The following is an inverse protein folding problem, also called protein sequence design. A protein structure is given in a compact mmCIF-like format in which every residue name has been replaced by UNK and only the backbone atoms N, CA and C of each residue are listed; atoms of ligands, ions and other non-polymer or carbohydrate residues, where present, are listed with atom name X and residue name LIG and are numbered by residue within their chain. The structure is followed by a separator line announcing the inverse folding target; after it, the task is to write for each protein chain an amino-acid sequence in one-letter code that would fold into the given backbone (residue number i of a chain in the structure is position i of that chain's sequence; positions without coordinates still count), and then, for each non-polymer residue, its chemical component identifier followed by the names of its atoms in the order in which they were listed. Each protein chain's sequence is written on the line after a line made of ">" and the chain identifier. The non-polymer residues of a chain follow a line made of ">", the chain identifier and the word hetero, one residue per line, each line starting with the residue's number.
data_IF_474658603622
#
_entry.id   IF_474658603622
#
_cell.length_a   1.000
_cell.length_b   1.000
_cell.length_c   1.000
_cell.angle_alpha   90.00
_cell.angle_beta   90.00
_cell.angle_gamma   90.00
#
_symmetry.space_group_name_H-M   'P 1'
#
loop_
_entity.id
_entity.type
_entity.pdbx_description
1 polymer ?
#
# COMPACT_ATOMS: atom_id res chain seq x y z
N UNK A 1 -5.48 -5.77 -28.70
CA UNK A 1 -4.97 -5.51 -27.93
C UNK A 1 -3.73 -6.13 -27.48
N UNK A 2 -2.51 -5.55 -28.28
CA UNK A 2 -1.27 -6.26 -27.48
C UNK A 2 -1.04 -5.74 -26.24
N UNK A 3 -0.84 -6.79 -24.81
CA UNK A 3 -0.57 -7.18 -23.93
C UNK A 3 0.69 -7.17 -23.80
N UNK A 4 1.06 -5.60 -23.18
CA UNK A 4 3.05 -5.77 -22.49
C UNK A 4 2.41 -6.23 -20.86
N UNK A 5 3.89 -6.58 -20.87
CA UNK A 5 3.80 -7.32 -19.37
C UNK A 5 5.40 -6.81 -19.25
N UNK A 6 5.96 -5.93 -17.92
CA UNK A 6 6.98 -5.91 -17.80
C UNK A 6 7.56 -6.56 -16.17
N UNK A 7 8.43 -7.01 -16.08
CA UNK A 7 9.19 -7.71 -15.36
C UNK A 7 10.57 -6.75 -15.67
N UNK A 8 10.63 -6.69 -13.73
CA UNK A 8 11.75 -5.68 -13.50
C UNK A 8 12.37 -6.68 -11.99
N UNK A 9 13.56 -6.57 -12.05
CA UNK A 9 14.32 -7.30 -11.02
C UNK A 9 15.28 -6.15 -10.81
N UNK A 10 15.70 -6.03 -9.08
CA UNK A 10 16.80 -5.61 -8.56
C UNK A 10 17.32 -6.22 -7.35
N UNK A 11 18.08 -6.08 -7.41
CA UNK A 11 19.04 -7.01 -6.05
C UNK A 11 20.13 -5.61 -5.67
N UNK A 12 19.81 -5.60 -4.41
CA UNK A 12 20.68 -4.50 -3.55
C UNK A 12 21.57 -4.98 -2.19
N UNK A 13 22.99 -4.11 -2.25
CA UNK A 13 23.61 -4.48 -0.78
C UNK A 13 23.79 -3.27 -0.32
N UNK A 14 23.58 -2.86 0.85
CA UNK A 14 23.50 -1.50 2.02
C UNK A 14 22.86 -0.65 0.54
N UNK A 15 23.51 0.79 0.29
CA UNK A 15 23.19 1.52 -0.66
C UNK A 15 23.89 1.15 -2.13
N UNK A 16 24.05 0.29 -2.56
CA UNK A 16 24.45 -0.39 -3.25
C UNK A 16 23.82 -1.13 -4.20
N UNK A 17 23.33 -1.08 -5.94
CA UNK A 17 23.24 -1.89 -6.73
C UNK A 17 23.90 -2.79 -7.06
N UNK A 18 23.45 -4.36 -7.31
CA UNK A 18 24.09 -5.29 -7.35
C UNK A 18 23.78 -5.65 -8.84
N UNK A 19 22.42 -5.73 -9.35
CA UNK A 19 22.10 -6.38 -10.44
C UNK A 19 21.05 -5.29 -10.25
N UNK A 20 20.32 -5.31 -11.44
CA UNK A 20 19.50 -4.25 -12.36
C UNK A 20 19.04 -4.95 -13.70
N UNK A 21 17.49 -5.68 -13.81
CA UNK A 21 17.50 -5.74 -14.98
C UNK A 21 15.97 -5.51 -15.79
N UNK A 22 15.65 -4.95 -16.56
CA UNK A 22 14.12 -4.62 -17.07
C UNK A 22 13.67 -5.73 -18.40
N UNK A 23 12.80 -6.56 -18.02
CA UNK A 23 12.46 -7.01 -19.40
C UNK A 23 10.74 -6.77 -20.00
N UNK A 24 10.53 -6.90 -21.60
CA UNK A 24 9.67 -6.62 -21.73
C UNK A 24 8.86 -7.55 -22.43
N UNK A 25 7.54 -8.05 -21.88
CA UNK A 25 7.56 -9.72 -22.67
C UNK A 25 5.87 -8.93 -23.28
N UNK A 26 5.97 -9.27 -24.71
CA UNK A 26 4.90 -9.35 -25.30
C UNK A 26 4.33 -10.48 -25.95
N UNK A 27 3.59 -11.04 -25.96
CA UNK A 27 2.76 -12.09 -26.38
C UNK A 27 3.80 -13.50 -25.55
N UNK A 28 4.17 -14.37 -26.43
CA UNK A 28 5.11 -15.49 -25.99
C UNK A 28 6.64 -14.84 -26.07
N UNK A 29 7.18 -13.84 -26.47
CA UNK A 29 8.65 -13.41 -27.23
C UNK A 29 9.00 -12.40 -25.42
N UNK A 30 9.85 -12.49 -24.77
CA UNK A 30 10.73 -11.56 -23.60
C UNK A 30 12.05 -10.82 -24.37
N UNK A 31 11.66 -9.93 -24.62
CA UNK A 31 12.68 -8.50 -25.14
C UNK A 31 13.95 -7.85 -23.80
N UNK A 32 14.77 -8.53 -23.65
CA UNK A 32 15.88 -7.78 -22.84
C UNK A 32 16.09 -6.11 -23.41
N UNK A 33 15.68 -5.21 -22.13
CA UNK A 33 15.33 -4.01 -22.54
C UNK A 33 17.13 -3.26 -21.78
N UNK A 34 17.28 -3.83 -20.66
CA UNK A 34 18.34 -3.74 -19.91
C UNK A 34 18.70 -5.13 -19.08
N UNK A 35 20.28 -4.92 -18.70
CA UNK A 35 20.26 -6.07 -17.84
C UNK A 35 22.06 -5.38 -17.54
N UNK A 36 21.77 -5.28 -15.88
CA UNK A 36 23.09 -4.57 -15.20
C UNK A 36 23.74 -5.59 -14.08
N UNK A 37 24.96 -6.02 -14.07
CA UNK A 37 25.98 -6.36 -12.89
C UNK A 37 26.45 -5.81 -12.50
N UNK A 38 27.47 -5.79 -11.39
CA UNK A 38 28.69 -5.52 -10.83
C UNK A 38 29.92 -5.19 -12.16
N UNK A 39 29.93 -5.93 -12.78
CA UNK A 39 30.90 -6.12 -13.79
C UNK A 39 30.71 -5.87 -15.16
N UNK A 40 29.39 -5.73 -15.68
CA UNK A 40 28.75 -5.63 -17.44
C UNK A 40 27.82 -4.76 -16.93
N UNK A 41 27.30 -4.39 -17.85
CA UNK A 41 26.05 -3.93 -18.42
C UNK A 41 25.58 -3.41 -20.01
N UNK A 42 24.43 -4.31 -20.29
CA UNK A 42 24.15 -4.52 -21.39
C UNK A 42 22.90 -3.88 -21.80
N UNK A 43 22.95 -2.90 -22.67
CA UNK A 43 21.99 -2.26 -23.19
C UNK A 43 21.23 -2.36 -25.01
N UNK A 44 19.77 -2.53 -24.82
CA UNK A 44 19.06 -2.65 -26.29
C UNK A 44 19.52 -1.25 -26.86
N UNK A 45 18.98 -1.98 -28.29
CA UNK A 45 19.71 -0.72 -29.58
C UNK A 45 19.03 0.60 -29.39
N UNK A 46 17.72 0.66 -28.51
CA UNK A 46 17.07 2.20 -27.94
C UNK A 46 17.75 2.84 -27.49
N UNK A 47 18.78 2.15 -26.57
CA UNK A 47 19.52 3.02 -25.37
C UNK A 47 20.94 3.43 -26.12
N UNK A 48 21.37 3.16 -27.65
CA UNK A 48 22.51 3.07 -28.23
C UNK A 48 22.66 4.83 -27.65
N UNK A 49 24.15 4.46 -27.40
CA UNK A 49 24.71 6.87 -26.94
C UNK A 49 24.54 6.77 -25.55
N UNK A 50 23.91 6.20 -25.16
CA UNK A 50 23.41 6.38 -23.75
C UNK A 50 25.03 6.31 -22.86
N UNK A 51 25.29 7.08 -22.46
CA UNK A 51 26.53 7.38 -21.23
C UNK A 51 26.30 7.10 -19.84
N UNK A 52 26.73 6.09 -19.34
CA UNK A 52 26.60 5.33 -18.09
C UNK A 52 28.13 5.31 -17.21
N UNK A 53 29.02 5.82 -17.93
CA UNK A 53 30.46 5.71 -17.16
C UNK A 53 30.65 6.00 -16.15
N UNK A 54 29.73 7.25 -15.92
CA UNK A 54 29.91 8.21 -14.61
C UNK A 54 28.82 7.93 -13.99
N UNK A 55 27.42 6.89 -14.18
CA UNK A 55 26.67 6.99 -13.26
C UNK A 55 26.44 6.55 -11.91
N UNK A 56 26.06 6.99 -10.97
CA UNK A 56 26.36 6.72 -9.73
C UNK A 56 25.50 5.27 -9.74
N UNK A 57 26.54 4.38 -8.62
CA UNK A 57 26.45 3.16 -8.48
C UNK A 57 25.04 3.03 -7.53
N UNK A 58 24.45 3.48 -6.79
CA UNK A 58 23.40 3.42 -5.96
C UNK A 58 22.11 4.26 -6.95
N UNK A 59 22.03 4.94 -7.84
CA UNK A 59 21.13 5.34 -9.15
C UNK A 59 20.29 4.39 -9.94
N UNK A 60 19.17 3.64 -9.52
CA UNK A 60 18.58 2.65 -10.31
C UNK A 60 18.64 3.20 -12.23
N UNK A 61 19.23 2.00 -13.21
CA UNK A 61 19.64 2.64 -14.18
C UNK A 61 18.21 2.68 -15.28
N UNK A 62 16.89 2.23 -14.79
CA UNK A 62 15.45 2.38 -15.31
C UNK A 62 15.74 4.08 -15.05
N UNK A 63 15.74 4.64 -13.70
CA UNK A 63 15.19 6.00 -13.45
C UNK A 63 16.68 6.76 -13.99
N UNK A 64 17.98 6.25 -14.39
CA UNK A 64 19.01 7.13 -15.32
C UNK A 64 18.21 7.34 -16.89
N UNK A 65 17.49 6.42 -17.48
CA UNK A 65 17.10 6.08 -18.82
C UNK A 65 16.04 6.88 -18.76
N UNK A 66 14.89 7.23 -17.85
CA UNK A 66 14.33 8.14 -17.81
C UNK A 66 14.39 9.39 -17.72
N UNK A 67 15.87 10.06 -17.07
CA UNK A 67 16.11 11.07 -17.13
C UNK A 67 16.54 11.91 -17.98
N UNK A 68 17.25 11.26 -19.37
CA UNK A 68 18.25 11.37 -20.20
C UNK A 68 17.75 11.27 -21.32
N UNK A 69 16.92 10.34 -21.60
CA UNK A 69 16.12 9.37 -22.85
C UNK A 69 14.66 9.04 -22.68
N UNK A 70 13.63 10.15 -24.07
CA UNK A 70 12.55 9.90 -23.58
C UNK A 70 11.82 8.95 -24.70
N UNK A 71 12.00 7.88 -24.34
CA UNK A 71 11.30 6.36 -25.00
C UNK A 71 10.54 5.78 -23.65
N UNK A 72 9.30 5.53 -24.50
CA UNK A 72 7.84 5.51 -24.10
C UNK A 72 7.75 4.09 -23.47
N UNK A 73 8.56 2.78 -24.07
CA UNK A 73 8.95 1.89 -22.96
C UNK A 73 9.45 2.22 -21.47
N UNK A 74 10.17 3.02 -21.61
CA UNK A 74 10.82 3.37 -20.38
C UNK A 74 10.46 4.03 -19.51
N UNK A 75 9.48 4.64 -20.31
CA UNK A 75 8.39 5.94 -19.44
C UNK A 75 7.36 5.06 -18.84
N UNK A 76 7.07 3.83 -19.45
CA UNK A 76 5.58 3.09 -19.04
C UNK A 76 5.93 2.63 -17.83
N UNK A 77 7.62 1.84 -17.91
CA UNK A 77 7.75 1.25 -16.93
C UNK A 77 8.19 2.10 -16.04
N UNK A 78 8.99 3.63 -15.44
CA UNK A 78 8.99 4.30 -14.45
C UNK A 78 7.91 4.83 -14.29
N UNK A 79 6.28 4.85 -15.10
CA UNK A 79 4.91 5.39 -14.27
C UNK A 79 4.69 4.36 -13.27
N UNK A 80 4.47 3.25 -13.30
CA UNK A 80 4.28 2.04 -12.90
C UNK A 80 4.89 2.87 -11.12
N UNK A 81 6.07 2.91 -10.99
CA UNK A 81 6.82 3.31 -9.45
C UNK A 81 6.45 4.60 -9.26
N UNK A 82 6.41 5.77 -10.16
CA UNK A 82 6.07 7.25 -9.70
C UNK A 82 4.26 6.67 -9.24
N UNK A 83 3.60 5.92 -9.23
CA UNK A 83 2.18 5.24 -8.71
C UNK A 83 2.20 4.47 -7.82
N UNK A 84 3.82 4.54 -7.09
CA UNK A 84 3.82 3.20 -6.19
C UNK A 84 3.47 5.14 -5.20
N UNK A 85 2.26 4.77 -3.92
CA UNK A 85 2.48 5.48 -2.86
C UNK A 85 2.54 5.02 -1.45
N UNK A 86 3.60 4.99 -0.83
CA UNK A 86 4.06 4.20 0.81
C UNK A 86 3.37 5.30 1.70
N UNK A 87 2.38 4.81 2.32
CA UNK A 87 2.04 5.17 3.84
C UNK A 87 2.23 4.87 4.96
N UNK A 88 2.86 5.67 5.76
CA UNK A 88 3.22 4.94 7.21
C UNK A 88 1.59 5.63 7.87
N UNK A 89 0.92 4.37 8.20
CA UNK A 89 0.01 4.55 8.16
C UNK A 89 -0.70 5.08 9.88
N UNK A 90 0.13 4.61 11.09
CA UNK A 90 0.82 5.31 12.45
C UNK A 90 0.65 6.71 12.42
N UNK A 91 1.43 7.13 11.43
CA UNK A 91 1.85 8.51 11.73
C UNK A 91 1.44 9.50 9.73
N UNK A 92 0.40 9.34 9.23
CA UNK A 92 0.24 9.64 8.09
C UNK A 92 0.94 11.26 7.66
N UNK A 93 1.83 11.24 7.64
CA UNK A 93 2.36 12.29 6.74
C UNK A 93 1.43 12.82 5.84
N UNK A 94 0.59 14.35 6.66
CA UNK A 94 -0.38 15.15 5.87
C UNK A 94 0.18 15.75 4.71
N UNK A 95 0.57 14.90 3.75
CA UNK A 95 0.67 16.26 2.13
C UNK A 95 -0.33 16.72 2.38
N UNK A 96 -0.47 18.39 2.95
CA UNK A 96 -0.63 19.27 3.18
C UNK A 96 -1.57 19.37 1.83
N UNK A 97 -0.49 19.79 0.92
CA UNK A 97 -0.93 20.17 -0.59
C UNK A 97 -1.78 19.46 -0.91
N UNK A 98 -1.61 17.99 -1.23
CA UNK A 98 -2.51 16.74 -2.24
C UNK A 98 -3.60 16.91 -1.23
N UNK A 99 -3.30 16.88 0.42
CA UNK A 99 -4.94 16.86 1.14
C UNK A 99 -6.04 18.07 0.69
N UNK A 100 -5.37 19.59 0.44
CA UNK A 100 -6.17 20.69 0.18
C UNK A 100 -6.73 20.38 -1.45
N UNK A 101 -5.82 19.95 -2.20
CA UNK A 101 -6.44 20.06 -2.81
C UNK A 101 -7.79 19.10 -3.58
N UNK A 102 -6.99 17.72 -2.70
CA UNK A 102 -8.45 16.76 -3.24
C UNK A 102 -9.73 17.52 -2.56
N UNK A 103 -9.73 17.83 -1.17
CA UNK A 103 -11.09 18.66 -0.62
C UNK A 103 -11.39 19.46 -1.80
N UNK A 104 -10.98 20.69 -2.36
CA UNK A 104 -10.88 21.61 -3.32
C UNK A 104 -11.48 20.99 -4.16
N UNK A 105 -11.02 19.65 -4.89
CA UNK A 105 -11.86 19.07 -6.07
C UNK A 105 -12.93 18.42 -6.01
N UNK A 106 -13.06 17.58 -5.26
CA UNK A 106 -14.38 16.51 -4.68
C UNK A 106 -14.63 16.62 -3.39
N UNK A 107 -14.67 17.26 -2.82
CA UNK A 107 -15.29 17.60 -1.24
C UNK A 107 -16.61 16.75 -1.23
N UNK A 108 -17.47 16.74 -1.94
CA UNK A 108 -18.94 16.14 -2.07
C UNK A 108 -18.69 14.29 -1.61
N UNK A 109 -17.54 13.76 -2.70
CA UNK A 109 -17.34 12.61 -2.80
C UNK A 109 -16.61 11.88 -1.58
N UNK A 110 -15.81 13.42 -1.46
CA UNK A 110 -14.84 12.25 0.58
C UNK A 110 -15.91 13.21 1.30
N UNK A 111 -16.80 13.63 1.34
CA UNK A 111 -17.42 13.60 2.48
C UNK A 111 -18.67 12.42 2.17
N UNK A 112 -19.24 12.19 1.59
CA UNK A 112 -19.97 11.23 1.41
C UNK A 112 -19.06 9.66 1.15
N UNK A 113 -17.91 9.65 1.26
CA UNK A 113 -17.12 8.38 1.73
C UNK A 113 -17.23 7.95 3.00
N UNK A 114 -16.84 9.53 3.24
CA UNK A 114 -16.75 9.35 5.69
C UNK A 114 -18.23 9.19 6.25
N UNK A 115 -19.06 9.65 5.29
CA UNK A 115 -20.51 9.25 5.96
C UNK A 115 -20.96 7.77 6.05
N UNK A 116 -20.28 7.04 4.71
CA UNK A 116 -20.28 5.81 4.29
C UNK A 116 -20.11 4.84 5.54
N UNK A 117 -18.93 5.90 6.00
CA UNK A 117 -18.31 5.28 7.56
C UNK A 117 -18.58 5.05 8.80
N UNK A 118 -19.73 6.06 8.98
CA UNK A 118 -20.37 6.18 9.99
C UNK A 118 -19.89 7.20 10.90
N UNK A 119 -18.99 8.17 9.91
CA UNK A 119 -18.68 9.56 10.46
C UNK A 119 -19.45 10.62 10.33
N UNK A 120 -20.39 11.48 11.37
CA UNK A 120 -21.23 12.39 10.97
C UNK A 120 -20.86 13.69 10.24
N UNK A 121 -20.03 13.61 8.90
CA UNK A 121 -19.37 14.55 8.74
C UNK A 121 -19.81 15.16 7.17
N UNK A 122 -20.70 16.52 7.45
CA UNK A 122 -21.14 16.73 6.30
C UNK A 122 -20.55 17.47 5.36
N UNK A 123 -19.75 18.53 5.66
CA UNK A 123 -18.87 19.02 5.06
C UNK A 123 -17.64 19.44 5.62
N UNK A 124 -16.40 19.88 5.36
CA UNK A 124 -14.88 20.18 5.41
C UNK A 124 -14.96 21.47 4.92
N UNK A 125 -14.33 22.21 5.45
CA UNK A 125 -13.88 23.98 5.22
C UNK A 125 -12.11 24.07 5.85
N UNK A 126 -11.94 24.97 4.91
CA UNK A 126 -10.51 25.02 4.82
C UNK A 126 -10.22 26.93 4.93
N UNK A 127 -9.65 27.38 5.88
CA UNK A 127 -9.63 28.52 6.35
C UNK A 127 -8.40 28.79 5.93
N UNK A 128 -7.87 29.66 5.30
CA UNK A 128 -6.56 30.13 4.43
C UNK A 128 -6.02 31.40 4.95
N UNK A 129 -4.61 31.81 5.32
CA UNK A 129 -3.96 33.03 5.48
C UNK A 129 -4.04 33.62 4.73
N UNK A 130 -3.62 35.27 4.87
CA UNK A 130 -3.46 36.51 3.65
C UNK A 130 -2.08 35.80 3.08
N UNK A 131 -1.35 35.11 3.12
CA UNK A 131 -0.24 34.20 2.18
C UNK A 131 -0.59 33.46 1.04
N UNK A 132 -1.71 32.84 1.47
CA UNK A 132 -2.57 31.65 0.79
C UNK A 132 -2.20 30.34 1.69
N UNK A 133 -1.22 30.22 2.59
CA UNK A 133 -1.23 29.18 3.19
C UNK A 133 -2.26 28.84 4.18
N UNK A 134 -2.40 27.67 4.62
CA UNK A 134 -4.14 26.75 5.09
C UNK A 134 -3.64 27.46 6.57
N UNK A 135 -4.86 28.05 7.18
CA UNK A 135 -4.91 28.42 8.59
C UNK A 135 -4.97 27.05 9.67
N UNK A 136 -6.69 27.09 8.66
CA UNK A 136 -7.27 25.86 9.91
C UNK A 136 -8.10 24.75 9.08
N UNK A 137 -8.31 23.63 9.02
CA UNK A 137 -9.23 22.58 8.76
C UNK A 137 -10.67 22.64 9.48
N UNK A 138 -11.65 22.79 9.28
CA UNK A 138 -12.39 22.17 9.96
C UNK A 138 -13.60 21.73 9.06
N UNK A 139 -14.51 20.90 10.36
CA UNK A 139 -15.70 19.49 9.77
C UNK A 139 -16.88 20.23 10.77
N UNK A 140 -17.54 20.02 9.68
CA UNK A 140 -19.25 20.17 10.28
C UNK A 140 -19.99 19.02 9.89
N UNK A 141 -20.45 19.11 11.49
CA UNK A 141 -21.31 17.66 11.91
C UNK A 141 -22.93 17.94 12.11
N UNK A 142 -23.74 16.99 11.20
CA UNK A 142 -25.07 17.51 11.23
C UNK A 142 -25.19 16.66 12.50
N UNK A 143 -26.24 17.32 13.36
CA UNK A 143 -26.62 17.25 14.39
C UNK A 143 -28.49 16.72 14.21
N UNK A 144 -28.85 15.91 15.51
CA UNK A 144 -30.12 15.05 15.85
C UNK A 144 -31.21 16.28 15.32
N UNK A 145 -30.84 17.36 16.07
CA UNK A 145 -32.13 18.28 15.64
C UNK A 145 -32.00 19.34 14.31
N UNK A 146 -31.00 18.92 13.46
CA UNK A 146 -31.01 19.48 12.27
C UNK A 146 -29.83 20.78 12.45
N UNK A 147 -29.39 21.05 13.46
CA UNK A 147 -28.12 21.90 13.31
C UNK A 147 -26.74 21.44 13.17
N UNK A 148 -25.83 22.34 12.57
CA UNK A 148 -24.68 22.20 12.07
C UNK A 148 -23.49 22.00 13.16
N UNK A 149 -23.18 21.77 13.80
CA UNK A 149 -21.30 21.76 14.77
C UNK A 149 -20.08 21.92 13.93
N UNK A 150 -20.18 22.55 14.39
CA UNK A 150 -18.71 22.61 13.30
C UNK A 150 -17.12 22.61 14.18
N UNK A 151 -16.34 21.53 14.44
CA UNK A 151 -15.45 21.18 14.97
C UNK A 151 -13.58 21.93 14.07
N UNK A 152 -13.00 22.07 14.75
CA UNK A 152 -11.31 22.27 13.95
C UNK A 152 -10.90 20.69 13.50
N UNK A 153 -10.17 20.60 13.14
CA UNK A 153 -9.95 18.83 12.46
C UNK A 153 -8.90 18.57 14.07
N UNK A 154 -8.01 19.27 14.44
CA UNK A 154 -7.47 19.20 16.00
C UNK A 154 -8.31 18.53 16.98
N UNK A 155 -9.52 19.07 17.30
CA UNK A 155 -10.63 18.60 18.50
C UNK A 155 -11.23 17.11 17.70
N UNK A 156 -11.42 16.41 16.39
CA UNK A 156 -11.88 15.43 15.92
C UNK A 156 -10.66 14.21 16.92
N UNK A 157 -11.66 12.85 17.21
CA UNK A 157 -10.71 12.06 17.82
C UNK A 157 -9.59 11.65 16.70
N UNK A 158 -8.65 11.07 17.27
CA UNK A 158 -7.72 10.66 16.50
C UNK A 158 -8.10 9.58 15.24
N UNK A 159 -8.92 8.31 15.64
CA UNK A 159 -9.73 7.69 14.14
C UNK A 159 -10.27 8.78 13.58
N UNK A 160 -10.64 9.24 13.57
CA UNK A 160 -11.35 10.54 12.86
C UNK A 160 -10.78 11.22 11.75
N UNK A 161 -9.84 11.85 12.84
CA UNK A 161 -8.84 12.85 11.89
C UNK A 161 -7.77 11.78 10.98
N UNK A 162 -7.51 11.19 11.51
CA UNK A 162 -7.30 9.59 10.26
C UNK A 162 -7.55 9.31 9.21
N UNK A 163 -8.76 9.05 9.26
CA UNK A 163 -9.85 9.05 8.03
C UNK A 163 -10.06 9.94 7.12
N UNK A 164 -10.19 11.63 8.10
CA UNK A 164 -10.15 12.88 7.12
C UNK A 164 -8.89 12.59 6.55
N UNK A 165 -7.88 12.05 6.59
CA UNK A 165 -6.57 12.59 6.08
C UNK A 165 -6.19 11.83 4.95
N UNK A 166 -6.92 10.25 4.83
CA UNK A 166 -6.34 9.36 4.23
C UNK A 166 -7.22 9.50 2.94
N UNK A 167 -8.57 9.46 2.69
CA UNK A 167 -9.61 9.31 2.57
C UNK A 167 -9.18 10.26 1.24
N UNK A 168 -8.84 11.13 1.08
CA UNK A 168 -8.80 12.21 0.15
C UNK A 168 -7.67 11.29 -1.20
N UNK A 169 -6.44 11.01 -0.17
CA UNK A 169 -5.34 10.42 -0.56
C UNK A 169 -5.31 9.22 -1.37
N UNK A 170 -6.38 8.50 -1.02
CA UNK A 170 -6.55 6.82 -1.12
C UNK A 170 -8.01 7.20 -2.63
N UNK A 171 -8.69 7.98 -2.51
CA UNK A 171 -9.46 8.12 -3.92
C UNK A 171 -8.92 8.65 -5.17
N UNK A 172 -7.85 9.79 -4.40
CA UNK A 172 -6.84 10.16 -5.69
C UNK A 172 -6.26 8.77 -6.39
N UNK A 173 -5.47 8.30 -5.41
CA UNK A 173 -4.77 7.22 -6.09
C UNK A 173 -5.68 6.11 -6.65
N UNK A 174 -6.90 6.01 -6.12
CA UNK A 174 -7.64 4.90 -7.01
C UNK A 174 -8.30 5.32 -8.26
N UNK A 175 -8.37 6.70 -8.47
CA UNK A 175 -8.78 7.16 -9.78
C UNK A 175 -7.43 7.38 -10.94
N UNK A 176 -6.30 7.60 -10.16
CA UNK A 176 -4.78 7.09 -10.50
C UNK A 176 -4.54 5.82 -10.99
N UNK A 177 -5.05 5.17 -10.74
CA UNK A 177 -4.55 3.24 -10.40
C UNK A 177 -3.32 3.30 -9.90
N UNK A 178 -3.32 3.61 -8.22
CA UNK A 178 -1.73 3.92 -7.78
C UNK A 178 -1.65 2.43 -7.13
N UNK A 179 -0.67 1.87 -6.97
CA UNK A 179 -0.30 0.74 -6.00
C UNK A 179 0.07 1.62 -4.18
N UNK A 180 -0.75 0.95 -3.49
CA UNK A 180 -0.26 1.74 -2.14
C UNK A 180 0.05 0.18 -1.32
N UNK A 181 1.19 1.45 -0.97
CA UNK A 181 2.48 -0.46 0.19
C UNK A 181 2.27 0.97 1.79
N UNK A 182 1.06 0.14 2.83
CA UNK A 182 0.62 0.51 4.01
C UNK A 182 1.02 -0.12 5.12
N UNK A 183 1.88 0.29 6.10
CA UNK A 183 2.28 -0.67 7.36
C UNK A 183 1.26 -0.16 8.17
N UNK A 184 0.71 -1.21 9.03
CA UNK A 184 -0.01 -1.25 9.86
C UNK A 184 -1.25 -0.49 9.54
N UNK A 185 -1.74 -0.58 8.88
CA UNK A 185 -3.45 -0.41 7.94
C UNK A 185 -4.48 -0.21 9.82
N UNK A 186 -4.09 -1.16 10.53
CA UNK A 186 -5.02 -0.81 11.48
C UNK A 186 -5.38 -0.26 12.36
N UNK A 187 -3.72 0.43 12.26
CA UNK A 187 -3.57 1.36 13.48
C UNK A 187 -4.27 2.46 13.48
N UNK A 188 -4.88 2.54 15.39
CA UNK A 188 -5.81 3.58 15.84
C UNK A 188 -6.86 3.01 15.09
N UNK A 189 -7.48 2.38 14.41
CA UNK A 189 -8.87 2.62 13.13
C UNK A 189 -9.78 1.06 14.73
N UNK A 190 -10.84 1.60 14.17
CA UNK A 190 -12.07 0.75 14.41
C UNK A 190 -11.79 -0.32 13.27
N UNK A 191 -12.11 -1.40 13.90
CA UNK A 191 -12.24 -3.01 12.62
C UNK A 191 -13.14 -2.49 11.75
N UNK A 192 -13.95 -1.75 11.80
CA UNK A 192 -15.31 -1.66 10.64
C UNK A 192 -14.98 -0.52 10.29
N UNK A 193 -14.26 0.30 10.46
CA UNK A 193 -12.99 1.24 9.40
C UNK A 193 -12.29 0.83 8.54
N UNK A 194 -11.46 0.29 9.61
CA UNK A 194 -10.76 -0.85 8.55
C UNK A 194 -11.13 -1.43 7.25
N UNK A 195 -12.31 -2.39 7.55
CA UNK A 195 -13.26 -3.01 6.72
C UNK A 195 -13.54 -2.25 5.62
N UNK A 196 -13.92 -0.85 5.98
CA UNK A 196 -14.32 -0.15 4.88
C UNK A 196 -13.36 0.82 3.98
N UNK A 197 -12.34 0.84 4.91
CA UNK A 197 -10.96 1.10 3.49
C UNK A 197 -10.77 0.15 2.60
N UNK A 198 -10.78 -1.10 3.00
CA UNK A 198 -10.87 -2.24 2.06
C UNK A 198 -11.91 -2.58 1.11
N UNK A 199 -12.99 -2.41 1.68
CA UNK A 199 -13.84 -2.14 0.78
C UNK A 199 -13.82 -0.88 -0.80
N UNK A 200 -13.09 -0.25 -0.22
CA UNK A 200 -12.97 0.65 -1.43
C UNK A 200 -12.20 0.05 -2.23
N UNK A 201 -11.03 -0.58 -2.41
CA UNK A 201 -10.24 -1.43 -2.69
C UNK A 201 -10.88 -2.56 -3.71
N UNK A 202 -11.83 -3.24 -2.81
CA UNK A 202 -12.27 -4.58 -3.91
C UNK A 202 -13.52 -4.38 -4.02
N UNK A 203 -14.38 -3.57 -3.65
CA UNK A 203 -15.62 -3.03 -4.76
C UNK A 203 -15.44 -2.41 -6.19
N UNK A 204 -15.69 -3.06 -7.43
CA UNK A 204 -15.48 -2.83 -8.59
C UNK A 204 -15.67 -1.28 -9.05
N UNK A 205 -16.59 -1.28 -8.71
CA UNK A 205 -17.81 0.27 -9.13
C UNK A 205 -17.09 1.05 -8.51
N UNK A 206 -16.19 1.36 -7.23
CA UNK A 206 -16.27 2.18 -6.55
C UNK A 206 -14.25 2.46 -7.48
N UNK A 207 -13.31 1.06 -7.65
CA UNK A 207 -12.30 0.92 -8.04
C UNK A 207 -12.23 0.38 -9.44
N UNK A 208 -12.72 1.27 -10.21
CA UNK A 208 -13.05 0.95 -11.68
C UNK A 208 -11.56 0.96 -12.64
N UNK A 209 -10.62 1.70 -11.72
CA UNK A 209 -9.15 1.79 -12.91
C UNK A 209 -8.15 0.66 -11.85
N UNK A 210 -8.82 -0.59 -11.10
CA UNK A 210 -7.98 -1.38 -10.78
C UNK A 210 -6.75 -0.77 -9.86
N UNK A 211 -6.95 0.38 -8.86
CA UNK A 211 -5.99 0.16 -8.15
C UNK A 211 -6.02 -0.84 -7.43
N UNK A 212 -4.48 -1.12 -6.70
CA UNK A 212 -3.48 -2.55 -5.60
C UNK A 212 -3.59 -1.56 -4.41
N UNK A 213 -3.62 -2.10 -3.24
CA UNK A 213 -3.02 -2.43 -1.66
C UNK A 213 -2.92 -3.16 -1.39
N UNK A 214 -1.47 -2.95 -0.98
CA UNK A 214 -1.00 -4.39 -0.03
C UNK A 214 -0.49 -3.50 0.90
N UNK A 215 -0.83 -4.28 2.49
CA UNK A 215 -0.89 -3.77 3.41
C UNK A 215 -0.25 -4.60 4.70
N UNK A 216 0.11 -4.39 5.74
CA UNK A 216 0.70 -5.07 6.87
C UNK A 216 -0.62 -4.92 7.91
N UNK A 217 -0.81 -5.75 8.70
CA UNK A 217 -1.97 -5.48 9.70
C UNK A 217 -2.07 -6.43 10.76
N UNK A 218 -2.18 -6.35 11.88
CA UNK A 218 -2.40 -7.16 13.26
C UNK A 218 -3.75 -7.19 13.37
N UNK A 219 -5.05 -6.79 12.45
CA UNK A 219 -6.16 -7.38 12.89
C UNK A 219 -6.52 -8.54 12.39
N UNK A 220 -7.45 -9.41 13.41
CA UNK A 220 -7.97 -10.72 12.56
C UNK A 220 -8.58 -10.75 12.27
N UNK A 221 -9.86 -9.37 12.66
CA UNK A 221 -11.16 -9.59 12.22
C UNK A 221 -11.80 -9.43 10.89
N UNK A 222 -10.68 -8.82 10.08
CA UNK A 222 -10.94 -8.57 8.67
C UNK A 222 -10.52 -9.77 7.73
N UNK A 223 -9.49 -10.62 8.60
CA UNK A 223 -8.81 -12.12 8.12
C UNK A 223 -9.76 -13.06 7.93
N UNK A 224 -10.83 -12.57 6.63
CA UNK A 224 -12.09 -13.81 6.35
C UNK A 224 -12.22 -14.08 5.05
N UNK A 225 -12.53 -15.24 4.56
CA UNK A 225 -13.05 -15.64 3.29
C UNK A 225 -14.26 -14.47 2.86
N UNK A 226 -15.12 -13.67 3.40
CA UNK A 226 -15.79 -12.61 3.14
C UNK A 226 -15.08 -11.67 2.67
N UNK A 227 -13.81 -11.31 2.96
CA UNK A 227 -12.83 -9.87 2.69
C UNK A 227 -12.03 -10.04 1.92
N UNK A 228 -11.33 -11.16 1.94
CA UNK A 228 -9.87 -11.91 0.93
C UNK A 228 -10.08 -13.30 0.48
N UNK A 229 -9.44 -13.44 -0.73
CA UNK A 229 -8.83 -14.61 -1.10
C UNK A 229 -7.52 -15.32 -0.23
N UNK A 230 -7.83 -16.76 -0.48
CA UNK A 230 -6.37 -17.31 0.23
C UNK A 230 -4.87 -16.63 -0.48
N UNK A 231 -4.69 -16.37 -1.59
CA UNK A 231 -4.05 -16.03 -2.40
C UNK A 231 -3.73 -14.58 -1.77
N UNK A 232 -4.33 -13.96 -1.48
CA UNK A 232 -4.08 -12.51 -0.84
C UNK A 232 -3.80 -12.28 0.18
N UNK A 233 -3.91 -13.39 1.48
CA UNK A 233 -3.21 -13.40 2.69
C UNK A 233 -2.11 -14.16 2.87
N UNK A 234 -1.18 -13.07 3.68
CA UNK A 234 0.00 -13.63 3.38
C UNK A 234 0.71 -13.74 5.11
N UNK A 235 1.49 -14.35 5.79
CA UNK A 235 2.21 -14.47 6.86
C UNK A 235 3.44 -14.16 6.95
N UNK A 236 3.72 -13.31 7.56
CA UNK A 236 5.43 -13.21 7.94
C UNK A 236 5.31 -13.50 9.45
N UNK A 237 6.54 -14.14 9.70
CA UNK A 237 6.59 -15.26 10.59
C UNK A 237 8.31 -15.23 10.59
N UNK A 238 9.16 -15.67 11.95
CA UNK A 238 10.34 -15.92 12.28
C UNK A 238 9.93 -17.13 12.68
N UNK A 239 11.13 -17.94 11.88
CA UNK A 239 11.44 -19.21 12.34
C UNK A 239 12.24 -19.84 13.43
N UNK A 240 12.85 -20.99 13.98
CA UNK A 240 13.40 -21.53 14.78
C UNK A 240 14.86 -21.00 14.78
N UNK A 241 15.42 -20.33 13.70
CA UNK A 241 17.22 -19.31 13.46
C UNK A 241 16.82 -18.35 13.34
N UNK A 242 15.61 -17.18 13.96
CA UNK A 242 15.49 -16.46 13.57
C UNK A 242 15.69 -15.80 12.65
N UNK A 243 15.30 -16.41 11.36
CA UNK A 243 14.74 -15.94 9.91
C UNK A 243 14.11 -15.68 10.02
N UNK A 244 13.26 -14.37 9.00
CA UNK A 244 12.09 -13.69 8.30
C UNK A 244 11.89 -14.78 7.46
N UNK A 245 10.50 -15.73 7.79
CA UNK A 245 9.59 -16.49 6.52
C UNK A 245 8.91 -15.83 6.18
N UNK A 246 7.95 -15.93 4.78
CA UNK A 246 7.18 -14.88 4.16
C UNK A 246 6.40 -16.24 3.36
N UNK A 247 4.85 -16.41 3.41
CA UNK A 247 4.22 -17.75 3.03
C UNK A 247 2.77 -17.41 2.81
N UNK A 248 1.96 -17.58 1.93
CA UNK A 248 0.75 -17.10 1.54
C UNK A 248 0.11 -18.74 2.19
N UNK A 249 -1.35 -18.37 2.15
CA UNK A 249 -2.12 -19.21 3.15
C UNK A 249 -2.77 -20.29 1.76
N UNK A 250 -2.39 -19.60 0.54
CA UNK A 250 -2.96 -20.83 -0.52
C UNK A 250 -1.76 -21.72 -0.46
N UNK A 251 -0.23 -21.35 -0.11
CA UNK A 251 0.41 -22.19 0.01
C UNK A 251 0.93 -22.65 0.83
N UNK A 252 0.58 -22.13 1.91
CA UNK A 252 0.21 -23.40 3.68
C UNK A 252 0.22 -24.86 3.35
N UNK A 253 0.73 -25.84 3.81
CA UNK A 253 0.52 -26.89 4.18
C UNK A 253 0.33 -27.57 5.07
N UNK A 254 -0.90 -28.28 5.74
CA UNK A 254 -0.46 -28.89 6.80
C UNK A 254 0.05 -30.21 7.27
N UNK A 255 0.14 -30.21 8.46
CA UNK A 255 1.24 -31.81 8.41
C UNK A 255 0.71 -32.91 7.70
N UNK A 256 -0.60 -33.14 7.45
CA UNK A 256 -1.03 -34.09 6.27
C UNK A 256 -1.06 -34.34 5.22
N UNK A 257 -0.56 -32.48 4.94
CA UNK A 257 -0.06 -31.96 3.29
C UNK A 257 -1.17 -31.52 2.84
N UNK A 258 -1.99 -31.62 3.64
CA UNK A 258 -3.45 -30.79 2.93
C UNK A 258 -3.65 -29.62 3.23
N UNK A 259 -4.42 -28.47 1.75
CA UNK A 259 -4.50 -27.19 2.25
C UNK A 259 -5.97 -27.11 3.23
N UNK A 260 -5.37 -25.89 3.53
CA UNK A 260 -6.69 -24.83 4.39
C UNK A 260 -8.13 -25.29 3.19
N UNK A 261 -9.16 -25.37 3.92
CA UNK A 261 -10.65 -25.35 3.77
C UNK A 261 -10.78 -24.14 3.21
N UNK A 262 -11.84 -23.88 2.21
CA UNK A 262 -12.54 -22.57 1.84
C UNK A 262 -13.36 -21.91 3.10
N UNK A 263 -13.61 -22.98 3.83
CA UNK A 263 -15.19 -22.80 4.86
C UNK A 263 -14.12 -22.57 6.14
N UNK A 264 -12.83 -22.86 6.25
CA UNK A 264 -12.10 -22.62 7.44
C UNK A 264 -12.50 -21.53 8.13
N UNK A 265 -12.67 -20.65 9.27
CA UNK A 265 -12.41 -19.70 9.62
C UNK A 265 -10.89 -19.21 10.06
N UNK A 266 -10.55 -18.04 9.09
CA UNK A 266 -8.64 -17.82 8.98
C UNK A 266 -8.08 -17.51 10.49
N UNK A 267 -8.91 -16.42 10.89
CA UNK A 267 -8.82 -15.60 12.18
C UNK A 267 -8.33 -16.95 13.15
N UNK A 268 -9.64 -17.92 13.39
CA UNK A 268 -9.81 -18.63 14.58
C UNK A 268 -8.12 -19.61 14.45
N UNK A 269 -7.80 -19.93 13.16
CA UNK A 269 -7.05 -21.02 12.47
C UNK A 269 -5.62 -20.38 12.94
N UNK A 270 -5.65 -19.13 12.38
CA UNK A 270 -4.36 -18.47 13.08
C UNK A 270 -4.11 -18.66 14.43
N UNK A 271 -5.18 -17.74 15.38
CA UNK A 271 -5.38 -17.92 16.80
C UNK A 271 -4.76 -19.50 17.68
N UNK A 272 -5.05 -20.17 16.89
CA UNK A 272 -4.61 -21.83 17.23
C UNK A 272 -3.40 -22.26 17.04
N UNK A 273 -2.53 -21.41 16.31
CA UNK A 273 -0.95 -21.45 15.76
C UNK A 273 -1.55 -22.41 14.58
N UNK A 274 -2.73 -22.77 13.95
CA UNK A 274 -2.73 -23.47 12.93
C UNK A 274 -1.30 -23.65 11.73
N UNK A 275 -1.63 -21.92 11.36
CA UNK A 275 -0.32 -21.84 10.19
C UNK A 275 1.00 -21.15 10.31
N UNK A 276 1.29 -21.80 11.58
CA UNK A 276 3.00 -21.94 12.35
C UNK A 276 3.32 -20.03 11.74
N UNK A 277 2.30 -19.12 12.45
CA UNK A 277 2.75 -17.84 12.52
C UNK A 277 2.50 -16.98 13.73
N UNK A 278 1.99 -17.44 14.65
CA UNK A 278 1.95 -16.97 15.42
C UNK A 278 3.14 -17.37 16.61
N UNK A 279 3.35 -15.64 17.42
CA UNK A 279 4.43 -15.77 18.16
C UNK A 279 4.72 -16.81 18.72
N UNK A 280 5.67 -17.27 19.41
CA UNK A 280 6.24 -18.46 19.96
C UNK A 280 6.66 -17.70 21.58
N UNK A 281 5.12 -17.84 22.39
CA UNK A 281 4.72 -17.20 23.83
C UNK A 281 5.55 -18.60 24.72
N UNK A 282 6.26 -18.35 25.23
CA UNK A 282 6.49 -19.49 26.54
C UNK A 282 5.09 -19.15 27.23
N UNK A 283 5.38 -20.25 27.88
CA UNK A 283 4.49 -19.93 29.05
C UNK A 283 5.10 -19.24 30.22
N UNK A 284 3.98 -17.90 31.05
CA UNK A 284 4.54 -17.11 31.90
C UNK A 284 5.44 -18.00 33.04
N UNK A 285 5.35 -19.62 32.97
CA UNK A 285 5.77 -20.54 34.22
C UNK A 285 7.26 -20.96 33.68
N UNK A 286 7.22 -20.65 32.12
CA UNK A 286 8.94 -21.53 31.85
C UNK A 286 9.99 -19.79 31.81
N UNK A 287 9.57 -18.61 32.43
CA UNK A 287 10.69 -18.04 32.34
C UNK A 287 11.54 -18.18 33.61
N UNK A 288 11.22 -18.71 34.59
CA UNK A 288 11.82 -19.39 35.84
C UNK A 288 12.94 -20.40 35.88
N UNK A 289 12.89 -21.03 34.36
CA UNK A 289 13.98 -22.38 34.32
C UNK A 289 14.69 -21.91 33.54
N UNK A 290 15.73 -20.72 34.31
CA UNK A 290 16.93 -20.71 33.27
C UNK A 290 18.10 -20.64 34.28
N UNK A 291 18.45 -21.49 35.03
CA UNK A 291 19.69 -21.97 35.46
C UNK A 291 20.83 -22.32 34.40
#
# INVERSE_FOLDING_TARGET
>A
IEEFRYRYEISCHNESILEENLYLEIEDHVKVLFERDEESVYLCDDLEGLDIENMNESLPLLSYISMFKNLEVFDRAMKFFLQIKIMDFDKPNLDRGIFVKQIEKDKNRICNVIQSMGISICDIEIEYKEDGSVNEVYTNHKLSNGKEKKLRLSEESSGTRKIISIIPVILQGIDQNCLFLIDELDAKLHPLLLRKIIELFTDKEINRNSAQMLFTSHDLTTMSKEVFRRDEIWFSAINGYDESVLYSLVDFRKESGSKPRNDENYSKQYLEGRYGADPYFRRLKDWEVVE
#
